data_IF_207382361625
#
_entry.id   IF_207382361625
#
_cell.length_a   1.000
_cell.length_b   1.000
_cell.length_c   1.000
_cell.angle_alpha   90.00
_cell.angle_beta   90.00
_cell.angle_gamma   90.00
#
_symmetry.space_group_name_H-M   'P 1'
#
loop_
_entity.id
_entity.type
_entity.pdbx_description
1 polymer ?
#
# COMPACT_ATOMS: atom_id res chain seq x y z
N UNK A 1 20.13 -20.97 35.33
CA UNK A 1 19.81 -19.84 36.54
C UNK A 1 18.94 -18.91 35.46
N UNK A 2 17.40 -18.87 35.35
CA UNK A 2 16.91 -18.09 34.49
C UNK A 2 16.84 -16.31 35.19
N UNK A 3 17.87 -15.61 34.53
CA UNK A 3 17.92 -14.36 34.56
C UNK A 3 15.94 -13.33 33.65
N UNK A 4 15.06 -14.35 34.46
CA UNK A 4 13.62 -13.05 33.70
C UNK A 4 14.36 -11.49 33.98
N UNK A 5 14.47 -10.56 33.27
CA UNK A 5 14.46 -9.40 33.42
C UNK A 5 13.69 -9.03 34.98
N UNK A 6 13.49 -8.11 35.95
CA UNK A 6 12.64 -7.71 36.54
C UNK A 6 11.44 -6.67 35.71
N UNK A 7 10.11 -6.91 36.05
CA UNK A 7 9.41 -5.91 35.29
C UNK A 7 9.77 -4.39 35.99
N UNK A 8 9.82 -3.80 35.01
CA UNK A 8 10.04 -2.15 34.76
C UNK A 8 9.31 -1.72 34.86
N UNK A 9 8.64 -0.89 35.32
CA UNK A 9 7.67 0.05 35.55
C UNK A 9 8.18 1.65 35.34
N UNK A 10 8.75 2.23 35.18
CA UNK A 10 9.40 3.34 34.74
C UNK A 10 10.27 3.34 32.88
N UNK A 11 9.73 4.10 32.20
CA UNK A 11 9.68 4.81 30.65
C UNK A 11 11.58 5.06 30.70
N UNK A 12 12.36 4.32 29.69
CA UNK A 12 13.89 4.40 29.62
C UNK A 12 14.62 5.54 29.67
N UNK A 13 13.16 6.09 28.84
CA UNK A 13 13.72 7.63 28.21
C UNK A 13 13.82 8.70 29.09
N UNK A 14 12.98 8.91 30.11
CA UNK A 14 12.44 10.18 30.93
C UNK A 14 11.77 9.55 32.37
N UNK A 15 11.81 8.48 32.64
CA UNK A 15 11.63 7.72 34.16
C UNK A 15 10.08 8.01 34.55
N UNK A 16 9.24 8.55 33.49
CA UNK A 16 7.68 8.52 33.65
C UNK A 16 7.22 6.91 34.13
N UNK A 17 6.42 6.70 35.34
CA UNK A 17 5.69 5.67 35.44
C UNK A 17 4.94 5.31 33.79
N UNK A 18 4.95 3.93 33.97
CA UNK A 18 4.43 2.76 32.66
C UNK A 18 4.01 2.02 33.24
N UNK A 19 3.03 1.57 32.18
CA UNK A 19 2.40 -0.36 32.84
C UNK A 19 3.56 -0.89 33.14
N UNK A 20 3.74 -2.14 33.98
CA UNK A 20 5.10 -2.97 34.00
C UNK A 20 5.33 -3.72 32.76
N UNK A 21 6.43 -4.03 31.87
CA UNK A 21 6.61 -4.85 30.74
C UNK A 21 7.83 -5.47 31.64
N UNK A 22 8.36 -6.53 30.18
CA UNK A 22 9.30 -7.09 30.54
C UNK A 22 10.14 -6.37 29.44
N UNK A 23 12.11 -6.28 30.08
CA UNK A 23 12.98 -5.38 29.32
C UNK A 23 12.53 -3.87 28.94
N UNK A 24 13.30 -3.38 28.20
CA UNK A 24 13.32 -1.64 27.94
C UNK A 24 12.03 -1.50 27.45
N UNK A 25 11.47 -0.57 27.90
CA UNK A 25 10.21 0.11 26.86
C UNK A 25 10.25 1.98 27.37
N UNK A 26 9.32 2.32 26.32
CA UNK A 26 9.26 4.24 26.29
C UNK A 26 7.96 3.82 27.03
N UNK A 27 7.64 4.92 27.31
CA UNK A 27 5.78 5.81 27.46
C UNK A 27 5.72 6.17 26.26
N UNK A 28 4.23 6.39 26.02
CA UNK A 28 3.59 6.84 24.48
C UNK A 28 4.41 7.55 23.64
N UNK A 29 4.55 9.00 24.61
CA UNK A 29 5.55 10.30 23.91
C UNK A 29 6.83 10.00 24.01
N UNK A 30 7.04 9.41 24.88
CA UNK A 30 9.22 8.93 24.39
C UNK A 30 9.02 7.76 22.88
N UNK A 31 7.81 6.98 22.56
CA UNK A 31 7.88 6.28 21.73
C UNK A 31 7.73 7.08 20.68
N UNK A 32 6.78 7.93 20.34
CA UNK A 32 6.63 8.87 18.98
C UNK A 32 7.36 9.07 18.77
N UNK A 33 8.65 10.12 19.99
CA UNK A 33 9.66 10.94 19.74
C UNK A 33 10.96 9.76 18.32
N UNK A 34 10.93 8.69 19.30
CA UNK A 34 12.07 7.75 18.75
C UNK A 34 11.43 7.51 17.22
N UNK A 35 9.85 7.09 16.97
CA UNK A 35 9.58 6.94 15.72
C UNK A 35 10.14 7.97 14.63
N UNK A 36 9.61 9.41 15.33
CA UNK A 36 10.04 10.46 14.38
C UNK A 36 11.12 10.32 13.92
N UNK A 37 12.20 10.15 14.88
CA UNK A 37 13.75 10.13 14.60
C UNK A 37 14.09 9.17 13.34
N UNK A 38 13.17 7.47 13.27
CA UNK A 38 13.41 7.08 11.83
C UNK A 38 12.73 7.02 11.11
N UNK A 39 11.69 7.51 11.48
CA UNK A 39 10.78 8.29 9.75
C UNK A 39 11.96 8.07 8.35
N UNK A 40 12.65 9.29 8.77
CA UNK A 40 13.46 9.48 7.09
C UNK A 40 14.36 8.11 6.74
N UNK A 41 14.98 7.36 7.94
CA UNK A 41 15.47 6.08 7.59
C UNK A 41 14.55 4.53 7.16
N UNK A 42 13.41 5.15 7.42
CA UNK A 42 12.58 3.86 7.42
C UNK A 42 12.23 3.91 5.70
N UNK A 43 11.68 5.15 5.58
CA UNK A 43 11.20 5.96 4.00
C UNK A 43 12.41 5.55 2.98
N UNK A 44 13.71 6.06 3.23
CA UNK A 44 14.45 5.66 2.25
C UNK A 44 15.17 4.69 2.19
N UNK A 45 15.00 3.84 3.22
CA UNK A 45 15.14 2.19 3.12
C UNK A 45 13.38 1.38 2.34
N UNK A 46 12.68 1.81 2.67
CA UNK A 46 11.31 1.32 2.20
C UNK A 46 11.01 1.68 0.20
N UNK A 47 11.52 3.36 0.14
CA UNK A 47 11.51 3.86 -0.81
C UNK A 47 12.39 2.50 -2.14
N UNK A 48 13.52 2.25 -1.64
CA UNK A 48 14.70 1.74 -2.44
C UNK A 48 14.47 0.34 -2.38
N UNK A 49 13.71 -0.48 -2.07
CA UNK A 49 13.27 -1.90 -1.54
C UNK A 49 12.15 -2.25 -1.49
N UNK A 50 11.25 -1.61 -0.23
CA UNK A 50 9.62 -2.02 -0.23
C UNK A 50 8.52 -1.46 -1.58
N UNK A 51 8.68 -0.59 -2.25
CA UNK A 51 7.86 -0.13 -2.94
C UNK A 51 7.80 -1.37 -4.09
N UNK A 52 9.52 -1.37 -4.58
CA UNK A 52 9.75 -1.89 -5.78
C UNK A 52 9.42 -3.56 -5.77
N UNK A 53 9.64 -4.16 -4.34
CA UNK A 53 9.31 -5.43 -4.09
C UNK A 53 8.53 -6.33 -5.23
N UNK A 54 7.40 -5.53 -4.59
CA UNK A 54 5.64 -5.94 -5.24
C UNK A 54 5.81 -6.14 -7.29
N UNK A 55 6.38 -5.17 -7.03
CA UNK A 55 6.40 -5.53 -9.06
C UNK A 55 7.28 -6.43 -9.57
N UNK A 56 8.91 -6.22 -8.74
CA UNK A 56 9.58 -7.64 -9.33
C UNK A 56 9.18 -8.59 -9.20
N UNK A 57 8.21 -9.47 -7.97
CA UNK A 57 7.42 -10.39 -7.66
C UNK A 57 6.40 -10.53 -9.19
N UNK A 58 5.64 -9.60 -9.35
CA UNK A 58 4.87 -9.65 -10.21
C UNK A 58 5.11 -10.20 -11.54
N UNK A 59 5.98 -9.14 -12.02
CA UNK A 59 7.10 -9.32 -13.28
C UNK A 59 7.84 -10.26 -13.67
N UNK A 60 8.21 -11.21 -12.43
CA UNK A 60 9.09 -12.42 -12.40
C UNK A 60 7.25 -13.80 -12.34
N UNK A 61 6.46 -13.35 -11.65
CA UNK A 61 5.57 -14.34 -12.04
C UNK A 61 4.75 -14.15 -13.33
N UNK A 62 4.78 -13.21 -13.86
CA UNK A 62 4.02 -12.80 -15.37
C UNK A 62 5.04 -13.34 -16.41
N UNK A 63 6.74 -13.62 -16.43
CA UNK A 63 7.15 -14.22 -17.19
C UNK A 63 7.15 -15.76 -17.17
N UNK A 64 6.97 -16.16 -15.70
CA UNK A 64 6.41 -17.44 -15.35
C UNK A 64 5.39 -18.11 -16.16
N UNK A 65 4.00 -17.23 -16.49
CA UNK A 65 2.96 -17.56 -17.41
C UNK A 65 3.23 -18.36 -18.30
N UNK A 66 4.08 -17.74 -19.41
CA UNK A 66 4.03 -18.01 -20.75
C UNK A 66 4.97 -19.02 -20.83
N UNK A 67 5.80 -19.98 -19.37
CA UNK A 67 6.34 -21.18 -19.17
C UNK A 67 5.58 -22.61 -19.13
N UNK A 68 4.63 -22.30 -18.00
CA UNK A 68 4.26 -23.15 -17.66
C UNK A 68 2.55 -23.73 -17.46
N UNK A 69 2.06 -24.68 -16.93
CA UNK A 69 1.21 -24.92 -17.25
C UNK A 69 -0.19 -24.88 -16.54
N UNK A 70 -0.88 -24.85 -17.30
CA UNK A 70 -2.00 -23.91 -17.01
C UNK A 70 -2.69 -24.10 -15.88
N UNK A 71 -2.47 -24.90 -15.18
CA UNK A 71 -2.84 -25.18 -13.55
C UNK A 71 -2.00 -24.43 -12.70
N UNK A 72 -0.37 -24.47 -13.14
CA UNK A 72 0.73 -23.62 -12.52
C UNK A 72 0.44 -21.94 -12.93
N UNK A 73 0.06 -21.85 -14.22
CA UNK A 73 -0.46 -20.15 -14.54
C UNK A 73 -1.47 -19.56 -13.45
N UNK A 74 -2.44 -20.80 -13.00
CA UNK A 74 -3.77 -19.88 -12.09
C UNK A 74 -2.96 -19.51 -11.28
N UNK A 75 -1.40 -20.43 -9.95
CA UNK A 75 -0.95 -19.96 -9.05
C UNK A 75 -0.10 -18.67 -8.98
N UNK A 76 0.63 -18.56 -10.64
CA UNK A 76 1.36 -17.18 -11.29
C UNK A 76 0.48 -16.16 -11.02
N UNK A 77 -0.71 -16.06 -11.46
CA UNK A 77 -1.80 -15.26 -11.71
C UNK A 77 -2.20 -14.49 -10.46
N UNK A 78 -2.45 -15.05 -9.20
CA UNK A 78 -2.92 -15.19 -8.45
C UNK A 78 -1.73 -14.18 -7.35
N UNK A 79 -0.68 -14.56 -7.55
CA UNK A 79 0.45 -14.07 -6.80
C UNK A 79 0.40 -12.34 -7.30
N UNK A 80 0.39 -12.30 -8.86
CA UNK A 80 0.37 -11.24 -9.24
C UNK A 80 -0.57 -10.06 -8.51
N UNK A 81 -2.04 -10.84 -8.65
CA UNK A 81 -3.40 -10.26 -7.98
C UNK A 81 -2.92 -10.33 -6.43
N UNK A 82 -2.44 -10.44 -5.82
CA UNK A 82 -1.98 -10.39 -4.14
C UNK A 82 -0.55 -9.52 -4.22
N UNK A 83 0.30 -9.37 -5.12
CA UNK A 83 0.64 -7.88 -5.14
C UNK A 83 0.69 -6.86 -5.45
N UNK A 84 -0.55 -6.82 -6.50
CA UNK A 84 -1.46 -5.60 -6.53
C UNK A 84 -2.25 -5.01 -5.47
N UNK A 85 -2.91 -5.99 -4.81
CA UNK A 85 -3.28 -6.13 -3.32
C UNK A 85 -2.49 -5.38 -2.21
N UNK A 86 -1.49 -5.76 -2.36
CA UNK A 86 -0.10 -5.28 -1.39
C UNK A 86 0.29 -4.10 -1.69
N UNK A 87 0.48 -3.86 -3.20
CA UNK A 87 0.93 -2.09 -3.43
C UNK A 87 0.02 -1.69 -3.47
N UNK A 88 -1.85 -1.33 -3.66
CA UNK A 88 -2.31 -0.87 -3.54
C UNK A 88 -2.66 -0.46 -1.79
N UNK A 89 -2.11 -1.41 -0.71
CA UNK A 89 -2.06 -1.50 0.52
C UNK A 89 -1.06 -0.53 0.86
N UNK A 90 0.19 -0.48 0.45
CA UNK A 90 1.32 0.26 0.23
C UNK A 90 1.50 1.48 0.07
N UNK A 91 0.26 1.65 -0.88
CA UNK A 91 0.11 3.49 -1.16
C UNK A 91 -1.05 4.06 -0.70
N UNK A 92 -1.99 3.31 -0.70
CA UNK A 92 -2.67 4.12 0.43
C UNK A 92 -2.88 4.14 1.99
N UNK A 93 -1.81 3.16 2.51
CA UNK A 93 -1.30 3.19 3.99
C UNK A 93 -0.15 4.78 4.06
N UNK A 94 0.77 4.65 3.05
CA UNK A 94 1.67 5.71 2.50
C UNK A 94 0.63 7.33 2.51
N UNK A 95 -0.46 7.28 1.79
CA UNK A 95 -1.23 7.95 1.73
C UNK A 95 -1.67 8.76 2.81
N UNK A 96 -2.63 8.15 3.67
CA UNK A 96 -2.98 7.92 4.86
C UNK A 96 -2.20 8.88 5.67
N UNK A 97 -0.81 8.03 6.39
CA UNK A 97 0.33 8.31 7.04
C UNK A 97 0.83 9.71 6.37
N UNK A 98 0.84 10.09 5.50
CA UNK A 98 1.61 11.14 4.94
C UNK A 98 0.20 11.99 5.76
N UNK A 99 -0.98 12.07 4.61
CA UNK A 99 -1.87 12.99 5.63
C UNK A 99 -1.96 13.55 7.04
N UNK A 100 -1.78 12.80 8.04
CA UNK A 100 -1.41 12.26 9.25
C UNK A 100 0.24 12.69 9.70
N UNK A 101 0.83 13.27 9.08
CA UNK A 101 2.07 13.18 9.62
C UNK A 101 2.37 14.05 10.96
N UNK A 102 1.77 15.12 10.89
CA UNK A 102 1.81 16.02 12.05
C UNK A 102 0.90 15.51 13.13
N UNK A 103 0.42 14.40 13.34
CA UNK A 103 -0.74 13.89 14.55
C UNK A 103 0.55 12.69 14.91
N UNK A 104 0.67 11.98 13.98
CA UNK A 104 1.98 10.67 14.78
C UNK A 104 2.97 10.70 13.76
N UNK A 105 3.85 9.49 14.04
CA UNK A 105 5.20 9.41 13.12
C UNK A 105 4.25 8.76 11.93
N UNK A 106 5.13 8.57 11.00
CA UNK A 106 4.79 8.10 9.39
C UNK A 106 5.04 6.29 9.92
N UNK A 107 5.97 6.22 10.53
CA UNK A 107 5.86 4.51 10.50
C UNK A 107 5.35 3.84 11.42
N UNK A 108 4.53 4.49 12.27
CA UNK A 108 3.28 4.09 13.08
C UNK A 108 2.46 4.22 12.41
N UNK A 109 1.69 5.06 11.72
CA UNK A 109 0.20 5.58 11.32
C UNK A 109 0.79 4.48 9.76
N UNK A 110 1.85 4.16 9.20
CA UNK A 110 1.96 3.12 8.15
C UNK A 110 1.89 1.62 8.24
N UNK A 111 2.64 0.81 9.22
CA UNK A 111 2.69 -0.01 9.90
C UNK A 111 1.58 -0.50 10.19
N UNK A 112 0.54 0.75 11.20
CA UNK A 112 -0.60 -0.50 11.96
C UNK A 112 -1.71 -0.14 10.38
N UNK A 113 -1.84 0.58 9.34
CA UNK A 113 -2.86 1.03 8.46
C UNK A 113 -3.25 -0.63 8.21
N UNK A 114 -4.57 -0.24 8.19
CA UNK A 114 -5.56 -1.47 7.60
C UNK A 114 -6.55 -0.93 6.24
N UNK A 115 -6.48 -1.66 5.28
CA UNK A 115 -6.82 -2.07 4.00
C UNK A 115 -8.06 -2.69 4.52
N UNK A 116 -9.47 -1.82 4.08
CA UNK A 116 -10.66 -2.09 4.62
C UNK A 116 -11.45 -1.51 3.45
N UNK A 117 -12.82 -1.87 3.56
CA UNK A 117 -13.87 -0.79 2.64
C UNK A 117 -14.10 0.65 2.91
N UNK A 118 -13.56 0.84 4.32
CA UNK A 118 -13.96 2.46 4.34
C UNK A 118 -12.89 3.16 4.22
N UNK A 119 -11.30 2.55 4.65
CA UNK A 119 -9.86 3.23 4.27
C UNK A 119 -10.07 3.47 2.51
N UNK A 120 -10.19 1.82 2.01
CA UNK A 120 -9.78 2.22 0.36
C UNK A 120 -11.13 3.35 0.06
N UNK A 121 -12.13 3.42 0.12
CA UNK A 121 -13.16 4.18 -0.12
C UNK A 121 -12.96 6.13 0.08
N UNK A 122 -11.78 5.88 1.69
CA UNK A 122 -11.51 7.28 2.21
C UNK A 122 -10.56 7.82 1.07
N UNK A 123 -9.19 6.65 0.11
CA UNK A 123 -8.54 6.91 -0.05
C UNK A 123 -8.98 7.36 -1.55
N UNK A 124 -9.61 6.42 -1.95
CA UNK A 124 -10.27 6.96 -3.43
C UNK A 124 -10.94 8.35 -3.78
N UNK A 125 -12.01 8.64 -2.36
CA UNK A 125 -12.67 9.94 -2.45
C UNK A 125 -11.60 11.06 -2.06
N UNK A 126 -10.88 10.55 -1.50
CA UNK A 126 -10.10 11.62 -1.04
C UNK A 126 -8.70 12.09 -2.40
N UNK A 127 -8.29 11.16 -3.09
CA UNK A 127 -7.37 11.30 -4.29
C UNK A 127 -8.16 12.66 -5.66
N UNK A 128 -9.91 11.47 -5.51
CA UNK A 128 -10.70 12.18 -7.10
C UNK A 128 -11.29 12.74 -6.65
N UNK A 129 -12.06 13.71 -5.34
CA UNK A 129 -12.82 14.60 -5.19
C UNK A 129 -11.96 15.97 -5.16
N UNK A 130 -10.79 16.26 -5.44
CA UNK A 130 -10.05 17.02 -4.95
C UNK A 130 -9.38 17.36 -6.18
N UNK A 131 -9.17 18.62 -6.56
CA UNK A 131 -7.99 19.39 -7.87
C UNK A 131 -6.37 19.09 -7.22
N UNK A 132 -5.49 19.12 -8.06
CA UNK A 132 -4.29 18.92 -7.82
C UNK A 132 -3.87 19.60 -6.60
N UNK A 133 -3.51 20.95 -6.75
CA UNK A 133 -3.62 22.25 -5.79
C UNK A 133 -3.94 21.57 -4.07
N UNK A 134 -4.98 20.70 -4.40
CA UNK A 134 -5.60 20.84 -2.61
C UNK A 134 -4.90 19.65 -2.67
N UNK A 135 -5.07 18.20 -3.54
CA UNK A 135 -4.29 17.25 -3.19
C UNK A 135 -2.47 17.55 -2.42
N UNK A 136 -2.13 18.52 -3.46
CA UNK A 136 -0.68 19.02 -2.98
C UNK A 136 -0.86 19.55 -1.83
N UNK A 137 -1.82 20.07 -1.50
CA UNK A 137 -2.18 20.78 0.27
C UNK A 137 -2.17 19.68 1.21
N UNK A 138 -3.03 19.03 1.12
CA UNK A 138 -3.40 17.60 1.67
C UNK A 138 -2.32 16.59 2.63
N UNK A 139 -1.36 16.88 1.12
CA UNK A 139 -0.02 16.34 1.05
C UNK A 139 0.95 17.21 1.84
N UNK A 140 0.74 18.08 2.18
CA UNK A 140 2.19 19.03 2.21
C UNK A 140 2.81 19.10 1.32
N UNK A 141 3.04 18.96 0.05
CA UNK A 141 4.02 19.29 -0.91
C UNK A 141 3.55 20.79 -1.58
N UNK A 142 4.68 20.76 -2.31
CA UNK A 142 4.70 22.31 -3.43
C UNK A 142 3.49 21.88 -4.59
N UNK A 143 3.08 22.79 -5.26
CA UNK A 143 2.99 22.56 -6.87
C UNK A 143 4.32 22.24 -7.20
N UNK A 144 3.60 21.35 -8.37
CA UNK A 144 5.33 21.19 -9.89
C UNK A 144 5.99 22.54 -10.10
N UNK A 145 4.83 23.74 -10.05
CA UNK A 145 5.21 25.08 -10.54
C UNK A 145 6.35 25.82 -9.52
N UNK A 146 5.89 24.86 -8.35
CA UNK A 146 6.38 26.41 -6.82
C UNK A 146 7.59 25.70 -6.25
N UNK A 147 8.12 24.28 -6.78
CA UNK A 147 9.19 23.91 -6.11
C UNK A 147 10.28 24.63 -6.02
N UNK A 148 10.81 25.53 -7.07
CA UNK A 148 11.82 25.86 -7.08
C UNK A 148 11.62 27.25 -6.22
N UNK A 149 10.98 27.71 -5.74
CA UNK A 149 10.48 29.02 -4.77
C UNK A 149 10.38 28.44 -3.36
N UNK A 150 9.71 27.28 -3.62
CA UNK A 150 9.39 27.28 -1.80
C UNK A 150 10.60 26.03 -1.60
N UNK A 151 11.17 25.32 -2.35
CA UNK A 151 12.23 24.35 -1.71
C UNK A 151 13.88 24.95 -1.74
N UNK A 152 14.06 26.14 -1.57
CA UNK A 152 15.22 27.04 -1.61
C UNK A 152 16.72 26.50 -1.14
N UNK A 153 16.99 25.41 -0.47
CA UNK A 153 17.39 24.36 -0.12
C UNK A 153 18.20 23.43 -1.19
N UNK A 154 17.40 23.15 -2.52
CA UNK A 154 17.63 22.74 -3.37
C UNK A 154 18.37 22.80 -4.14
N UNK A 155 19.37 22.28 -4.85
CA UNK A 155 19.62 23.02 -6.36
C UNK A 155 18.94 23.25 -7.29
N UNK A 156 18.64 23.43 -8.67
CA UNK A 156 18.34 23.51 -9.84
C UNK A 156 18.17 22.56 -10.89
N UNK A 157 18.93 21.35 -10.24
CA UNK A 157 18.77 19.93 -11.22
C UNK A 157 17.57 19.30 -9.55
N UNK A 158 17.96 19.53 -8.78
CA UNK A 158 17.09 18.48 -7.88
C UNK A 158 15.93 19.00 -7.65
N UNK A 159 15.46 20.25 -7.66
CA UNK A 159 14.15 21.28 -7.77
C UNK A 159 13.58 20.59 -8.71
N UNK A 160 14.18 20.07 -10.58
CA UNK A 160 13.51 19.83 -11.30
C UNK A 160 13.66 18.93 -11.22
N UNK A 161 14.05 18.21 -10.79
CA UNK A 161 14.12 16.55 -10.48
C UNK A 161 12.71 15.47 -9.15
N UNK A 162 12.59 17.16 -8.59
CA UNK A 162 11.42 17.25 -7.66
C UNK A 162 10.18 17.60 -8.07
N UNK A 163 10.02 18.43 -9.09
CA UNK A 163 8.94 19.13 -9.49
C UNK A 163 8.38 17.82 -10.73
N UNK A 164 9.28 17.00 -11.36
CA UNK A 164 9.30 15.86 -11.99
C UNK A 164 8.21 14.94 -11.53
N UNK A 165 8.67 14.54 -10.22
CA UNK A 165 8.38 13.61 -9.42
C UNK A 165 7.04 13.60 -8.50
N UNK A 166 6.84 15.34 -7.96
CA UNK A 166 5.50 15.39 -7.97
C UNK A 166 4.14 15.27 -9.41
N UNK A 167 5.02 15.76 -10.14
CA UNK A 167 3.82 15.75 -11.64
C UNK A 167 3.38 14.31 -11.94
N UNK A 168 4.45 13.29 -11.76
CA UNK A 168 4.00 12.07 -11.75
C UNK A 168 3.06 11.30 -11.06
N UNK A 169 3.50 11.21 -9.61
CA UNK A 169 2.88 11.13 -8.44
C UNK A 169 1.44 11.38 -8.48
N UNK A 170 1.09 12.75 -8.84
CA UNK A 170 -0.21 13.57 -9.09
C UNK A 170 -0.91 12.30 -10.47
N UNK A 171 -0.44 12.75 -11.31
CA UNK A 171 -1.00 11.60 -12.29
C UNK A 171 -0.86 10.28 -11.93
N UNK A 172 -0.11 9.06 -11.47
CA UNK A 172 -0.26 8.21 -10.83
C UNK A 172 -1.15 8.02 -10.07
N UNK A 173 -1.47 8.67 -8.62
CA UNK A 173 -2.47 8.46 -7.99
C UNK A 173 -3.68 8.57 -8.55
N UNK A 174 -4.15 9.90 -9.80
CA UNK A 174 -5.59 9.46 -10.77
C UNK A 174 -5.46 8.53 -11.22
N UNK A 175 -3.94 7.73 -11.85
CA UNK A 175 -4.43 6.87 -12.79
C UNK A 175 -5.14 5.57 -11.61
N UNK A 176 -4.65 5.44 -10.49
CA UNK A 176 -4.78 4.10 -9.95
C UNK A 176 -6.01 4.43 -9.36
N UNK A 177 -6.97 5.09 -9.00
CA UNK A 177 -8.02 5.92 -8.28
C UNK A 177 -8.81 6.12 -9.46
N UNK A 178 -8.84 5.67 -10.70
CA UNK A 178 -9.91 6.15 -12.27
C UNK A 178 -10.79 5.29 -12.10
N UNK A 179 -11.35 4.06 -11.44
CA UNK A 179 -12.12 3.36 -11.47
C UNK A 179 -13.22 3.38 -10.68
N UNK A 180 -12.46 4.46 -9.09
CA UNK A 180 -13.92 4.90 -8.29
C UNK A 180 -14.67 4.17 -7.47
N UNK A 181 -15.39 4.08 -6.68
CA UNK A 181 -16.28 3.84 -5.71
C UNK A 181 -16.33 2.20 -6.17
N UNK A 182 -16.61 1.49 -7.52
CA UNK A 182 -16.14 0.59 -8.18
C UNK A 182 -14.79 -0.08 -7.63
N UNK A 183 -13.52 0.38 -7.71
CA UNK A 183 -12.10 -0.15 -7.99
C UNK A 183 -11.98 0.12 -6.57
N UNK A 184 -12.86 0.84 -5.72
CA UNK A 184 -12.61 0.88 -3.83
C UNK A 184 -13.08 -0.28 -3.30
N UNK A 185 -14.17 -0.64 -3.69
CA UNK A 185 -15.08 -1.50 -3.28
C UNK A 185 -14.18 -3.36 -3.71
N UNK A 186 -13.93 -3.02 -4.99
CA UNK A 186 -12.78 -4.63 -5.17
C UNK A 186 -11.79 -4.60 -4.71
N UNK A 187 -11.00 -3.29 -4.63
CA UNK A 187 -9.92 -3.56 -3.68
C UNK A 187 -10.39 -3.89 -2.32
N UNK A 188 -10.87 -3.20 -1.64
CA UNK A 188 -11.67 -3.28 -0.25
C UNK A 188 -11.88 -5.13 -0.21
N UNK A 189 -12.57 -5.93 -0.81
CA UNK A 189 -13.26 -7.21 -0.84
C UNK A 189 -11.87 -8.07 -0.69
N UNK A 190 -11.10 -7.62 -1.59
CA UNK A 190 -9.56 -8.15 -1.93
C UNK A 190 -8.76 -8.00 -0.44
N UNK A 191 -8.59 -7.07 -0.24
CA UNK A 191 -8.26 -6.62 0.93
C UNK A 191 -8.57 -7.34 2.45
N UNK A 192 -9.70 -7.42 2.62
CA UNK A 192 -10.34 -7.83 4.09
C UNK A 192 -10.79 -8.87 4.49
N UNK A 193 -10.04 -9.61 5.25
CA UNK A 193 -10.75 -10.40 6.68
C UNK A 193 -11.75 -11.62 5.45
N UNK A 194 -10.77 -12.36 4.43
CA UNK A 194 -11.17 -13.47 3.60
C UNK A 194 -10.27 -14.43 4.00
N UNK A 195 -10.27 -15.55 4.51
CA UNK A 195 -9.79 -16.58 3.88
C UNK A 195 -10.10 -17.12 2.86
N UNK A 196 -9.19 -16.17 1.33
CA UNK A 196 -9.26 -16.35 -0.06
C UNK A 196 -8.60 -17.90 -0.23
N UNK A 197 -9.36 -18.68 -0.58
CA UNK A 197 -9.32 -20.12 -1.38
C UNK A 197 -9.65 -20.05 -2.91
N UNK A 198 -8.45 -20.56 -3.13
CA UNK A 198 -8.83 -20.63 -5.11
C UNK A 198 -8.55 -22.41 -5.32
N UNK A 199 -9.45 -22.50 -6.40
CA UNK A 199 -9.73 -23.46 -6.98
C UNK A 199 -9.43 -23.82 -7.96
N UNK A 200 -8.24 -24.64 -8.56
CA UNK A 200 -7.95 -24.37 -10.23
C UNK A 200 -9.12 -25.42 -11.14
N UNK A 201 -10.30 -26.10 -10.69
CA UNK A 201 -10.88 -26.93 -10.99
C UNK A 201 -12.15 -27.28 -10.43
N UNK A 202 -13.44 -27.28 -11.26
CA UNK A 202 -14.52 -27.67 -11.17
C UNK A 202 -15.72 -26.82 -10.10
N UNK A 203 -15.63 -25.45 -10.31
CA UNK A 203 -16.64 -24.93 -8.96
C UNK A 203 -17.91 -25.30 -9.09
N UNK A 204 -18.37 -26.09 -9.89
CA UNK A 204 -20.03 -26.84 -9.78
C UNK A 204 -20.44 -26.89 -8.53
N UNK A 205 -19.69 -27.52 -7.63
CA UNK A 205 -20.25 -27.22 -5.89
C UNK A 205 -20.57 -26.22 -5.39
N UNK A 206 -20.09 -24.67 -6.12
CA UNK A 206 -20.96 -23.51 -5.60
C UNK A 206 -22.28 -23.42 -5.99
N UNK A 207 -23.08 -24.43 -6.66
CA UNK A 207 -24.50 -24.46 -6.79
C UNK A 207 -25.55 -23.07 -7.67
N UNK A 208 -24.45 -22.31 -8.65
CA UNK A 208 -24.97 -21.57 -9.42
C UNK A 208 -24.30 -20.16 -8.96
N UNK A 209 -23.26 -19.92 -7.61
CA UNK A 209 -22.67 -18.79 -7.44
C UNK A 209 -21.75 -18.74 -8.30
N UNK A 210 -20.88 -19.74 -8.89
CA UNK A 210 -20.00 -19.21 -9.94
C UNK A 210 -20.35 -20.49 -11.08
N UNK A 211 -21.51 -20.27 -11.68
CA UNK A 211 -21.60 -21.02 -13.02
C UNK A 211 -20.86 -20.08 -14.05
N UNK A 212 -19.99 -21.02 -14.87
CA UNK A 212 -19.43 -20.68 -15.81
C UNK A 212 -17.56 -20.22 -15.84
N UNK A 213 -16.98 -20.87 -14.50
CA UNK A 213 -15.48 -20.45 -14.55
C UNK A 213 -15.16 -21.18 -16.17
N UNK A 214 -14.00 -20.48 -16.76
CA UNK A 214 -13.40 -21.51 -17.46
C UNK A 214 -11.81 -21.50 -17.73
N UNK A 215 -11.65 -22.94 -18.09
CA UNK A 215 -10.36 -23.60 -17.54
C UNK A 215 -9.31 -22.45 -17.59
N UNK A 216 -9.29 -20.88 -18.04
CA UNK A 216 -7.85 -19.97 -17.90
C UNK A 216 -8.40 -19.10 -16.69
N UNK A 217 -9.39 -19.49 -16.26
CA UNK A 217 -9.98 -18.60 -15.19
C UNK A 217 -9.74 -20.01 -13.74
N UNK A 218 -9.57 -18.53 -12.36
CA UNK A 218 -9.52 -18.84 -11.27
C UNK A 218 -10.77 -18.23 -10.26
N UNK A 219 -11.27 -18.63 -9.47
CA UNK A 219 -12.29 -18.55 -8.21
C UNK A 219 -11.67 -17.66 -7.25
N UNK A 220 -12.00 -16.34 -7.34
CA UNK A 220 -11.58 -15.80 -6.15
C UNK A 220 -12.47 -15.42 -4.79
N UNK A 221 -12.51 -16.49 -3.95
CA UNK A 221 -13.74 -16.69 -3.00
C UNK A 221 -13.57 -15.19 -2.07
N UNK A 222 -14.57 -14.92 -1.95
CA UNK A 222 -14.78 -13.83 -0.55
C UNK A 222 -15.76 -13.90 0.39
N UNK A 223 -15.63 -14.56 1.55
CA UNK A 223 -16.50 -14.98 2.67
C UNK A 223 -16.75 -13.06 3.70
N UNK A 224 -18.03 -12.66 3.06
CA UNK A 224 -18.34 -11.57 3.90
C UNK A 224 -18.97 -12.29 5.28
N UNK A 225 -18.24 -12.61 6.42
CA UNK A 225 -19.16 -13.25 7.55
C UNK A 225 -19.90 -12.24 8.38
N UNK A 226 -20.11 -10.83 7.82
CA UNK A 226 -20.90 -10.13 8.72
C UNK A 226 -22.09 -9.72 7.78
N UNK A 227 -21.95 -9.86 6.07
CA UNK A 227 -23.26 -10.12 5.63
C UNK A 227 -23.62 -11.48 5.33
N UNK A 228 -23.34 -12.59 5.96
CA UNK A 228 -23.79 -13.97 5.47
C UNK A 228 -23.64 -14.27 3.92
N UNK A 229 -22.78 -13.59 3.17
CA UNK A 229 -22.46 -13.67 1.88
C UNK A 229 -21.42 -14.28 1.46
N UNK A 230 -21.31 -15.18 0.12
CA UNK A 230 -20.19 -15.46 -0.35
C UNK A 230 -20.23 -14.87 -1.95
N UNK A 231 -18.93 -14.02 -1.91
CA UNK A 231 -18.25 -13.69 -3.32
C UNK A 231 -17.73 -13.99 -4.35
N UNK A 232 -18.08 -14.71 -5.22
CA UNK A 232 -17.03 -15.19 -6.07
C UNK A 232 -16.79 -14.71 -7.46
N UNK A 233 -15.42 -14.45 -7.16
CA UNK A 233 -15.44 -13.57 -9.36
C UNK A 233 -14.32 -14.33 -9.73
N UNK A 234 -14.60 -14.90 -11.34
CA UNK A 234 -13.73 -15.49 -11.84
C UNK A 234 -12.55 -14.07 -12.12
N UNK A 235 -11.25 -14.97 -12.34
CA UNK A 235 -10.32 -14.12 -12.43
C UNK A 235 -9.08 -14.80 -13.90
N UNK A 236 -9.19 -14.58 -14.99
CA UNK A 236 -8.62 -14.81 -16.06
C UNK A 236 -6.96 -14.73 -15.67
N UNK A 237 -6.57 -15.85 -15.67
CA UNK A 237 -5.02 -15.86 -15.89
C UNK A 237 -4.07 -15.98 -17.17
N UNK A 238 -5.15 -15.62 -18.28
CA UNK A 238 -4.60 -14.83 -19.41
C UNK A 238 -3.28 -13.66 -19.35
N UNK A 239 -2.19 -14.37 -19.97
CA UNK A 239 -0.96 -13.63 -19.77
C UNK A 239 -0.81 -11.73 -20.21
N UNK A 240 -2.44 -11.53 -20.94
CA UNK A 240 -2.31 -10.14 -21.77
C UNK A 240 -3.46 -9.12 -20.38
N UNK A 241 -3.95 -10.00 -19.67
CA UNK A 241 -5.09 -9.24 -18.33
C UNK A 241 -3.97 -9.21 -17.46
N UNK A 242 -3.07 -10.69 -16.96
CA UNK A 242 -2.02 -10.17 -15.82
C UNK A 242 -1.01 -8.96 -16.09
N UNK A 243 -0.44 -8.40 -17.58
CA UNK A 243 0.22 -7.80 -17.87
C UNK A 243 -0.52 -6.38 -17.64
N UNK A 244 -1.95 -5.74 -17.46
CA UNK A 244 -2.50 -4.89 -17.25
C UNK A 244 -2.77 -4.99 -15.59
N UNK A 245 -2.51 -5.79 -15.02
CA UNK A 245 -2.34 -6.07 -13.77
C UNK A 245 -1.14 -5.62 -12.87
N UNK A 246 0.07 -6.09 -13.95
CA UNK A 246 1.75 -5.56 -13.60
C UNK A 246 1.69 -4.12 -14.21
N UNK A 247 0.87 -3.35 -14.77
CA UNK A 247 1.30 -2.18 -15.29
C UNK A 247 0.48 -1.47 -13.51
N UNK A 248 -0.63 -1.68 -13.32
CA UNK A 248 -1.11 -1.23 -12.35
C UNK A 248 -0.25 -1.38 -11.03
N UNK A 249 0.48 -2.53 -10.90
CA UNK A 249 1.26 -2.28 -9.46
C UNK A 249 2.86 -1.27 -10.26
N UNK A 250 2.54 -1.47 -11.16
CA UNK A 250 3.97 -0.57 -11.52
C UNK A 250 3.50 1.44 -10.98
N UNK A 251 2.25 1.26 -11.61
CA UNK A 251 1.89 2.47 -11.46
C UNK A 251 1.42 2.62 -9.93
N UNK A 252 0.93 1.72 -9.20
CA UNK A 252 0.77 1.84 -8.04
C UNK A 252 2.63 2.39 -7.25
N UNK A 253 3.05 1.83 -7.31
CA UNK A 253 4.74 2.14 -6.72
C UNK A 253 5.39 2.76 -7.24
N UNK A 254 5.05 3.16 -8.42
CA UNK A 254 5.81 4.79 -8.70
C UNK A 254 5.15 5.70 -7.88
N UNK A 255 3.66 5.94 -7.51
CA UNK A 255 3.23 6.97 -7.11
C UNK A 255 3.86 6.76 -5.55
N UNK A 256 3.57 5.60 -4.69
CA UNK A 256 4.78 5.73 -3.40
C UNK A 256 6.01 5.82 -3.60
N UNK A 257 7.07 5.92 -4.72
CA UNK A 257 7.89 6.01 -4.25
C UNK A 257 7.87 7.28 -4.77
N UNK A 258 7.49 8.13 -5.55
CA UNK A 258 7.46 9.41 -6.05
C UNK A 258 6.82 10.53 -4.74
N UNK A 259 5.83 9.71 -4.04
CA UNK A 259 5.57 10.89 -2.91
C UNK A 259 6.37 10.66 -1.66
N UNK A 260 7.19 8.93 -1.45
CA UNK A 260 8.37 9.42 -0.60
C UNK A 260 8.70 10.17 -1.17
N UNK A 261 9.65 9.99 -2.03
CA UNK A 261 10.60 11.40 -2.56
C UNK A 261 10.44 12.38 -2.56
N UNK A 262 9.35 12.82 -2.45
CA UNK A 262 9.17 14.32 -2.11
C UNK A 262 8.87 15.07 -1.44
N UNK A 263 8.27 14.07 -0.24
CA UNK A 263 8.62 14.31 1.40
C UNK A 263 10.01 14.50 1.76
N UNK A 264 10.91 13.57 1.31
CA UNK A 264 12.09 13.66 1.31
C UNK A 264 12.84 14.85 1.46
N UNK A 265 13.01 15.33 -0.52
CA UNK A 265 13.03 16.43 -0.71
C UNK A 265 12.65 17.68 -0.07
N UNK A 266 11.79 18.05 0.60
CA UNK A 266 11.06 19.04 0.68
C UNK A 266 11.17 19.36 2.20
N UNK A 267 11.63 18.35 2.85
CA UNK A 267 12.23 18.49 3.94
C UNK A 267 13.39 18.49 4.14
N UNK A 268 14.17 18.77 3.36
CA UNK A 268 15.62 18.68 3.27
C UNK A 268 16.79 17.96 4.15
N UNK A 269 15.73 16.52 3.84
CA UNK A 269 16.78 15.45 4.58
C UNK A 269 16.91 14.83 3.59
#
# INVERSE_FOLDING_TARGET
MSSYPSPNDLCSDCGSQIEPHAGEARCPACFDNYLYDLDVGFLDSYRRFGCRSRLIVAETCLRGLALESPEHRKVLAMTIFEQYVLAMTDLAGLFHAFGRRREAPIVRSFLEFKLDARTSMAFFDAVRGVNDAELCGALDLPLPAEVAASCRHLDREDAYSLSVAIHHLLQDLRKVTAQGESGALALAQMSGQVGGAVIAADAKWLNGAAADLTPDQVALLVLDSRRRSLFVQGLTAEEGAMGQVVDAIDTATRAASNLIYAYLQTNGL
#
